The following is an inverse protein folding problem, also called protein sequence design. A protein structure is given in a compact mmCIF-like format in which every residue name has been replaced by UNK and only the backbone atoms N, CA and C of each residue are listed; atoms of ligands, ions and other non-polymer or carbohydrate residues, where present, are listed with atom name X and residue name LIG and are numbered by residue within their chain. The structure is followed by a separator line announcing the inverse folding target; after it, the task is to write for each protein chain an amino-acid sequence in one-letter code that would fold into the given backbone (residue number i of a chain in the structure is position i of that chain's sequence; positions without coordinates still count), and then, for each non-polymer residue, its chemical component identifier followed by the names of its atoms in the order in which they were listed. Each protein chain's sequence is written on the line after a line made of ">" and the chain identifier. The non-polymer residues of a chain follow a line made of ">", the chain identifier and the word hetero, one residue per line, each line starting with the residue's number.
data_IF_667248226310
#
_entry.id   IF_667248226310
#
_cell.length_a   1.000
_cell.length_b   1.000
_cell.length_c   1.000
_cell.angle_alpha   90.00
_cell.angle_beta   90.00
_cell.angle_gamma   90.00
#
_symmetry.space_group_name_H-M   'P 1'
#
loop_
_entity.id
_entity.type
_entity.pdbx_description
1 polymer ?
#
# COMPACT_ATOMS: atom_id res chain seq x y z
N UNK A 1 4.90 -58.56 17.20
CA UNK A 1 6.01 -57.21 17.38
C UNK A 1 5.57 -56.58 15.85
N UNK A 2 5.29 -55.07 16.28
CA UNK A 2 5.33 -54.10 15.52
C UNK A 2 6.15 -54.11 14.18
N UNK A 3 6.02 -54.37 12.70
CA UNK A 3 6.46 -54.42 11.35
C UNK A 3 7.07 -53.24 10.59
N UNK A 4 6.48 -52.17 11.21
CA UNK A 4 6.38 -50.97 10.25
C UNK A 4 8.33 -50.81 10.10
N UNK A 5 8.36 -49.88 9.46
CA UNK A 5 9.75 -49.08 8.91
C UNK A 5 9.66 -47.87 9.88
N UNK A 6 10.62 -48.19 10.27
CA UNK A 6 11.19 -47.25 11.62
C UNK A 6 12.20 -46.33 10.88
N UNK A 7 12.08 -45.26 11.27
CA UNK A 7 13.09 -43.81 10.79
C UNK A 7 13.62 -43.41 12.19
N UNK A 8 14.90 -43.20 12.07
CA UNK A 8 15.56 -42.88 13.02
C UNK A 8 16.81 -41.11 12.63
N UNK A 9 16.56 -39.53 13.34
CA UNK A 9 16.72 -38.97 13.12
C UNK A 9 18.11 -39.02 14.35
N UNK A 10 19.75 -39.03 13.74
CA UNK A 10 20.25 -38.57 15.03
C UNK A 10 21.15 -37.43 14.59
N UNK A 11 20.61 -36.21 15.61
CA UNK A 11 20.83 -34.66 15.69
C UNK A 11 22.33 -35.08 16.57
N UNK A 12 22.90 -36.01 17.34
CA UNK A 12 24.25 -35.41 17.98
C UNK A 12 25.45 -35.89 17.48
N UNK A 13 26.47 -34.95 17.85
CA UNK A 13 28.11 -35.02 17.78
C UNK A 13 28.19 -35.66 19.07
N UNK A 14 29.40 -36.42 19.07
CA UNK A 14 29.23 -37.23 18.28
C UNK A 14 27.69 -37.85 18.58
N UNK A 15 28.19 -39.49 16.90
CA UNK A 15 26.46 -40.01 16.96
C UNK A 15 26.15 -40.24 18.46
N UNK A 16 24.68 -40.54 18.17
CA UNK A 16 24.84 -41.51 19.31
C UNK A 16 24.29 -43.18 18.90
N UNK A 17 24.27 -42.98 17.43
CA UNK A 17 23.33 -44.09 17.23
C UNK A 17 24.82 -44.83 16.27
N UNK A 18 25.13 -46.39 16.98
CA UNK A 18 26.31 -46.72 16.39
C UNK A 18 25.87 -47.06 14.46
N UNK A 19 26.85 -47.35 14.11
CA UNK A 19 26.35 -47.65 12.23
C UNK A 19 26.01 -49.08 11.87
N UNK A 20 26.77 -49.81 13.01
CA UNK A 20 26.46 -51.40 12.94
C UNK A 20 24.73 -51.88 13.88
N UNK A 21 23.74 -50.47 13.97
CA UNK A 21 22.88 -51.00 14.23
C UNK A 21 21.92 -50.82 13.34
N UNK A 22 22.19 -50.06 11.98
CA UNK A 22 21.10 -50.64 11.17
C UNK A 22 21.53 -51.62 10.33
N UNK A 23 23.09 -52.70 10.68
CA UNK A 23 22.59 -53.64 9.67
C UNK A 23 21.65 -54.44 10.84
N UNK A 24 21.97 -54.44 12.06
CA UNK A 24 21.06 -55.76 13.34
C UNK A 24 19.50 -54.79 12.94
N UNK A 25 18.83 -54.34 12.52
CA UNK A 25 18.21 -53.75 12.60
C UNK A 25 17.08 -53.06 11.33
N UNK A 26 16.26 -53.13 10.16
CA UNK A 26 15.70 -52.56 9.47
C UNK A 26 15.05 -50.87 9.86
N UNK A 27 16.26 -50.44 9.62
CA UNK A 27 15.74 -48.72 9.65
C UNK A 27 16.11 -47.69 8.69
N UNK A 28 15.42 -46.35 8.29
CA UNK A 28 15.60 -45.30 8.09
C UNK A 28 16.47 -44.90 9.15
N UNK A 29 17.86 -44.36 8.63
CA UNK A 29 18.88 -43.55 9.10
C UNK A 29 18.91 -42.95 8.90
N UNK A 30 18.80 -41.04 9.39
CA UNK A 30 19.39 -40.11 9.13
C UNK A 30 20.70 -39.41 10.21
N UNK A 31 21.72 -39.28 9.36
CA UNK A 31 22.74 -38.24 10.69
C UNK A 31 22.61 -37.26 10.48
N UNK A 32 23.44 -36.42 11.28
CA UNK A 32 23.18 -34.68 11.62
C UNK A 32 23.94 -34.27 10.35
N UNK A 33 25.21 -34.77 9.34
CA UNK A 33 25.38 -34.84 8.30
C UNK A 33 24.67 -34.53 7.05
N UNK A 34 23.96 -35.38 6.95
CA UNK A 34 22.85 -35.46 5.90
C UNK A 34 22.17 -34.27 6.08
N UNK A 35 21.47 -33.86 7.29
CA UNK A 35 20.39 -32.79 7.38
C UNK A 35 21.51 -30.97 7.44
N UNK A 36 22.81 -31.49 7.53
CA UNK A 36 23.69 -30.26 6.93
C UNK A 36 23.72 -29.76 5.94
N UNK A 37 23.82 -30.91 4.62
CA UNK A 37 23.74 -30.85 3.52
C UNK A 37 22.25 -30.46 3.36
N UNK A 38 21.85 -31.02 3.22
CA UNK A 38 19.93 -30.47 2.84
C UNK A 38 19.85 -28.84 3.34
N UNK A 39 20.47 -28.47 4.55
CA UNK A 39 20.10 -27.26 5.15
C UNK A 39 21.06 -26.33 4.38
N UNK A 40 22.60 -26.31 3.84
CA UNK A 40 23.10 -25.86 3.12
C UNK A 40 22.26 -25.20 1.72
N UNK A 41 21.32 -26.72 1.13
CA UNK A 41 20.94 -26.23 -0.59
C UNK A 41 19.66 -25.45 -0.07
N UNK A 42 19.09 -25.53 1.20
CA UNK A 42 17.66 -24.55 1.81
C UNK A 42 18.40 -23.23 2.05
N UNK A 43 19.69 -23.04 2.37
CA UNK A 43 20.36 -21.55 2.99
C UNK A 43 20.24 -20.69 1.55
N UNK A 44 21.03 -21.71 0.47
CA UNK A 44 21.29 -21.17 -0.81
C UNK A 44 20.22 -20.63 -1.57
N UNK A 45 19.01 -21.34 -1.62
CA UNK A 45 17.64 -20.89 -2.02
C UNK A 45 17.13 -19.83 -1.33
N UNK A 46 17.16 -19.65 0.03
CA UNK A 46 17.06 -18.55 0.63
C UNK A 46 17.75 -17.24 0.23
N UNK A 47 19.04 -17.44 -0.35
CA UNK A 47 19.87 -16.14 -0.63
C UNK A 47 19.31 -15.56 -1.83
N UNK A 48 18.58 -16.53 -2.67
CA UNK A 48 18.38 -16.53 -4.11
C UNK A 48 16.67 -15.58 -3.55
N UNK A 49 15.80 -16.20 -2.33
CA UNK A 49 14.39 -15.06 -2.30
C UNK A 49 14.81 -13.30 -1.77
N UNK A 50 15.89 -13.47 -1.01
CA UNK A 50 16.35 -12.62 -0.72
C UNK A 50 16.79 -10.89 -2.03
N UNK A 51 17.10 -11.61 -2.91
CA UNK A 51 17.77 -10.74 -3.58
C UNK A 51 15.78 -10.46 -4.30
N UNK A 52 15.19 -11.44 -4.50
CA UNK A 52 13.65 -10.85 -5.04
C UNK A 52 12.68 -10.58 -3.97
N UNK A 53 13.06 -10.23 -2.58
CA UNK A 53 12.69 -9.94 -1.21
C UNK A 53 12.86 -7.98 -1.90
N UNK A 54 14.69 -7.95 -2.21
CA UNK A 54 15.15 -6.67 -2.47
C UNK A 54 14.21 -5.84 -3.39
N UNK A 55 14.09 -6.68 -4.76
CA UNK A 55 13.51 -6.06 -5.96
C UNK A 55 12.41 -5.56 -5.62
N UNK A 56 11.46 -6.42 -4.53
CA UNK A 56 10.07 -5.82 -4.11
C UNK A 56 10.26 -4.91 -2.95
N UNK A 57 10.79 -4.59 -2.48
CA UNK A 57 11.03 -3.38 -1.65
C UNK A 57 11.28 -2.50 -2.25
N UNK A 58 12.40 -2.17 -3.18
CA UNK A 58 12.55 -1.40 -4.41
C UNK A 58 11.37 -0.53 -4.60
N UNK A 59 10.97 -1.69 -5.60
CA UNK A 59 9.43 -1.07 -6.09
C UNK A 59 8.57 -0.54 -5.12
N UNK A 60 8.36 -1.14 -4.09
CA UNK A 60 7.47 -0.26 -2.38
C UNK A 60 7.83 1.24 -2.36
N UNK A 61 9.85 0.98 -2.28
CA UNK A 61 10.13 2.54 -1.83
C UNK A 61 9.89 3.50 -2.83
N UNK A 62 9.94 3.17 -4.04
CA UNK A 62 10.02 4.11 -5.32
C UNK A 62 8.36 4.79 -5.56
N UNK A 63 7.90 3.47 -5.41
CA UNK A 63 6.14 4.45 -5.57
C UNK A 63 5.59 4.89 -4.46
N UNK A 64 5.96 4.82 -3.01
CA UNK A 64 5.23 5.29 -1.83
C UNK A 64 5.70 6.32 -1.65
N UNK A 65 6.39 7.27 -1.83
CA UNK A 65 6.20 8.73 -1.93
C UNK A 65 5.08 9.25 -2.85
N UNK A 66 4.66 8.88 -3.71
CA UNK A 66 3.67 9.44 -4.67
C UNK A 66 2.10 8.79 -3.70
N UNK A 67 1.99 7.58 -3.10
CA UNK A 67 1.13 7.53 -2.12
C UNK A 67 1.12 7.60 -0.82
N UNK A 68 1.79 8.51 -0.83
CA UNK A 68 1.85 9.88 0.90
C UNK A 68 1.58 10.80 0.05
N UNK A 69 2.31 11.47 -0.95
CA UNK A 69 1.57 12.54 -1.68
C UNK A 69 -0.11 12.52 -1.53
N UNK A 70 -0.34 11.60 -2.14
CA UNK A 70 -2.11 11.33 -2.75
C UNK A 70 -2.59 11.31 -1.52
N UNK A 71 -2.08 10.59 -0.47
CA UNK A 71 -2.98 10.83 1.02
C UNK A 71 -3.23 12.20 1.43
N UNK A 72 -2.31 13.12 1.84
CA UNK A 72 -1.45 13.92 1.95
C UNK A 72 -2.89 15.00 1.40
N UNK A 73 -2.92 15.12 -0.05
CA UNK A 73 -3.96 15.86 -0.68
C UNK A 73 -5.14 15.52 0.01
N UNK A 74 -5.73 14.17 -0.08
CA UNK A 74 -7.11 14.14 0.16
C UNK A 74 -7.12 14.21 1.77
N UNK A 75 -5.80 14.32 2.56
CA UNK A 75 -6.62 14.81 3.96
C UNK A 75 -6.54 16.50 3.57
N UNK A 76 -5.90 16.82 3.00
CA UNK A 76 -6.38 18.59 3.10
C UNK A 76 -7.50 18.99 2.64
N UNK A 77 -8.19 17.87 1.64
CA UNK A 77 -9.20 18.87 1.18
C UNK A 77 -10.76 18.16 1.34
N UNK A 78 -10.83 17.26 2.81
CA UNK A 78 -11.42 16.72 3.52
C UNK A 78 -12.24 18.50 4.25
N UNK A 79 -11.17 19.02 4.11
CA UNK A 79 -12.10 20.29 4.98
C UNK A 79 -12.99 21.17 3.96
N UNK A 80 -13.08 20.91 2.89
CA UNK A 80 -13.87 21.88 1.46
C UNK A 80 -15.32 21.59 1.63
N UNK A 81 -15.77 20.66 2.07
CA UNK A 81 -17.28 20.65 1.84
C UNK A 81 -18.02 21.22 3.13
N UNK A 82 -17.28 21.43 4.50
CA UNK A 82 -17.32 22.19 5.83
C UNK A 82 -17.16 23.46 4.92
N UNK A 83 -16.22 23.98 4.85
CA UNK A 83 -15.95 25.60 4.68
C UNK A 83 -16.96 26.31 3.34
N UNK A 84 -17.10 25.09 2.22
CA UNK A 84 -18.08 25.79 1.27
C UNK A 84 -19.61 25.87 2.50
N UNK A 85 -19.81 25.07 3.18
CA UNK A 85 -21.33 24.82 3.62
C UNK A 85 -21.19 25.82 5.01
N UNK A 86 -20.13 25.93 5.87
CA UNK A 86 -20.23 27.64 6.43
C UNK A 86 -20.14 28.76 5.53
N UNK A 87 -19.97 28.37 4.84
CA UNK A 87 -20.09 30.12 3.45
C UNK A 87 -22.10 30.21 3.17
N UNK A 88 -21.75 29.17 2.97
CA UNK A 88 -23.74 28.95 2.03
C UNK A 88 -24.48 29.49 3.90
N UNK A 89 -24.39 28.76 5.01
CA UNK A 89 -24.94 29.38 6.35
C UNK A 89 -24.81 30.54 6.55
N UNK A 90 -23.31 31.15 6.18
CA UNK A 90 -23.34 32.75 6.63
C UNK A 90 -23.79 33.76 5.87
N UNK A 91 -23.98 32.86 4.37
CA UNK A 91 -24.31 33.83 3.20
C UNK A 91 -26.55 33.99 3.43
N UNK A 92 -26.98 32.80 3.93
CA UNK A 92 -28.36 32.69 4.49
C UNK A 92 -28.75 33.77 5.48
N UNK A 93 -27.94 33.32 7.06
CA UNK A 93 -28.57 33.53 8.42
C UNK A 93 -27.74 34.95 8.27
N UNK A 94 -26.35 35.47 7.95
CA UNK A 94 -25.70 36.48 8.39
C UNK A 94 -25.94 37.86 7.17
N UNK A 95 -24.97 37.83 6.22
CA UNK A 95 -25.44 38.46 5.16
C UNK A 95 -26.37 38.98 4.72
N UNK A 96 -27.07 38.06 4.25
CA UNK A 96 -28.18 38.63 3.51
C UNK A 96 -29.75 38.15 4.36
N UNK A 97 -29.49 37.96 5.31
CA UNK A 97 -30.55 37.89 6.51
C UNK A 97 -31.46 38.59 6.48
N UNK A 98 -31.57 39.68 5.64
CA UNK A 98 -33.06 40.84 6.21
C UNK A 98 -33.42 40.59 4.59
N UNK A 99 -32.79 40.43 3.57
CA UNK A 99 -32.87 40.14 1.80
C UNK A 99 -33.44 38.62 2.50
N UNK A 100 -33.60 37.64 2.93
CA UNK A 100 -34.37 36.52 2.82
C UNK A 100 -35.48 36.70 3.67
N UNK A 101 -35.41 36.92 4.46
CA UNK A 101 -36.71 37.20 5.63
C UNK A 101 -37.72 37.98 4.53
N UNK A 102 -37.18 38.50 3.81
CA UNK A 102 -38.57 39.54 3.36
C UNK A 102 -38.78 39.14 1.93
N UNK A 103 -38.34 37.55 1.53
CA UNK A 103 -38.84 36.90 0.90
C UNK A 103 -40.29 36.00 0.81
N UNK A 104 -41.14 36.06 0.30
CA UNK A 104 -42.24 34.82 0.17
C UNK A 104 -41.69 33.16 0.39
N UNK A 105 -42.32 32.80 0.66
CA UNK A 105 -42.02 31.30 0.57
C UNK A 105 -41.74 30.44 -0.22
N UNK A 106 -42.64 30.30 -1.34
CA UNK A 106 -41.63 29.53 -2.99
C UNK A 106 -40.99 29.85 -3.24
N UNK A 107 -40.16 31.74 -3.31
CA UNK A 107 -38.89 32.48 -3.46
C UNK A 107 -37.73 32.06 -3.02
N UNK A 108 -38.24 31.59 -1.51
CA UNK A 108 -37.26 31.24 -0.20
C UNK A 108 -36.98 30.24 -0.54
N UNK A 109 -37.70 28.59 -0.88
CA UNK A 109 -37.45 27.59 -1.40
C UNK A 109 -36.62 27.48 -2.84
N UNK A 110 -37.06 28.11 -3.45
CA UNK A 110 -36.34 27.95 -4.86
C UNK A 110 -34.99 28.56 -4.47
N UNK A 111 -34.68 29.49 -3.87
CA UNK A 111 -33.33 30.19 -3.20
C UNK A 111 -32.12 28.97 -2.77
N UNK A 112 -33.20 28.17 -1.64
CA UNK A 112 -32.42 27.09 -1.13
C UNK A 112 -32.08 26.11 -1.62
N UNK A 113 -32.95 26.38 -2.64
CA UNK A 113 -32.44 24.47 -3.48
C UNK A 113 -31.86 25.32 -4.45
N UNK A 114 -31.41 26.00 -5.04
CA UNK A 114 -30.35 26.50 -5.71
C UNK A 114 -29.07 26.79 -4.82
N UNK A 115 -28.98 27.14 -3.67
CA UNK A 115 -27.63 27.39 -2.70
C UNK A 115 -27.45 25.82 -2.70
N UNK A 116 -27.96 25.30 -2.50
CA UNK A 116 -27.85 23.98 -2.27
C UNK A 116 -27.07 22.92 -3.26
N UNK A 117 -27.71 23.55 -4.25
CA UNK A 117 -27.26 22.88 -6.04
C UNK A 117 -25.96 23.20 -6.23
N UNK A 118 -25.80 24.80 -5.65
CA UNK A 118 -23.94 25.46 -5.75
C UNK A 118 -23.09 24.67 -4.77
N UNK A 119 -23.80 24.69 -3.52
CA UNK A 119 -22.61 24.09 -2.75
C UNK A 119 -21.95 22.53 -2.61
N UNK A 120 -23.30 21.45 -3.95
CA UNK A 120 -22.49 20.14 -3.89
C UNK A 120 -21.76 20.62 -5.18
N UNK A 121 -21.87 22.01 -6.23
CA UNK A 121 -21.25 21.67 -7.55
C UNK A 121 -19.98 22.14 -6.96
N UNK A 122 -19.67 23.59 -6.24
CA UNK A 122 -18.51 23.79 -5.61
C UNK A 122 -17.36 22.92 -4.40
N UNK A 123 -18.26 22.11 -4.35
CA UNK A 123 -17.44 20.44 -3.51
C UNK A 123 -17.08 19.84 -4.60
N UNK A 124 -18.29 19.23 -5.51
CA UNK A 124 -17.79 18.30 -6.48
C UNK A 124 -16.99 18.33 -7.78
N UNK A 125 -16.64 19.81 -8.00
CA UNK A 125 -16.04 20.27 -9.09
C UNK A 125 -14.73 20.38 -8.41
N UNK A 126 -14.51 20.94 -7.37
CA UNK A 126 -12.49 20.58 -7.26
C UNK A 126 -12.48 19.15 -6.84
N UNK A 127 -13.25 18.25 -5.83
CA UNK A 127 -12.64 16.99 -5.39
C UNK A 127 -12.41 16.35 -6.90
N UNK A 128 -13.15 16.58 -8.17
CA UNK A 128 -12.96 15.59 -9.11
C UNK A 128 -11.98 16.03 -10.01
N UNK A 129 -11.42 17.31 -9.91
CA UNK A 129 -10.28 17.80 -10.60
C UNK A 129 -8.99 17.34 -10.26
N UNK A 130 -8.86 17.53 -8.52
CA UNK A 130 -7.95 17.24 -8.10
C UNK A 130 -8.00 15.73 -8.08
N UNK A 131 -8.87 14.92 -7.90
CA UNK A 131 -8.64 13.42 -8.28
C UNK A 131 -8.00 13.11 -9.58
N UNK A 132 -8.80 13.50 -10.51
CA UNK A 132 -8.00 13.35 -11.81
C UNK A 132 -6.44 13.87 -11.97
N UNK A 133 -6.31 14.75 -11.47
CA UNK A 133 -4.73 15.33 -11.18
C UNK A 133 -3.68 13.89 -10.30
N UNK A 134 -4.42 13.54 -9.32
CA UNK A 134 -3.57 12.44 -8.71
C UNK A 134 -3.45 10.98 -9.44
N UNK A 135 -4.71 10.53 -10.34
CA UNK A 135 -4.73 9.62 -11.21
C UNK A 135 -3.99 9.71 -12.12
N UNK A 136 -3.17 10.95 -12.35
CA UNK A 136 -2.70 11.28 -14.24
C UNK A 136 -1.46 10.31 -13.26
N UNK A 137 -0.84 9.66 -14.66
CA UNK A 137 0.68 9.01 -14.65
C UNK A 137 1.57 10.50 -13.97
N UNK A 138 2.42 10.91 -13.25
CA UNK A 138 3.68 11.69 -13.32
C UNK A 138 4.41 11.23 -14.56
N UNK A 139 4.93 10.86 -15.62
CA UNK A 139 5.99 10.59 -16.56
C UNK A 139 6.05 12.23 -16.99
N UNK A 140 7.18 12.15 -16.44
CA UNK A 140 8.09 13.53 -17.45
C UNK A 140 8.21 14.86 -16.50
N UNK A 141 8.87 14.69 -15.58
CA UNK A 141 9.97 15.47 -15.05
C UNK A 141 11.37 15.22 -14.59
N UNK A 142 11.65 13.80 -14.91
CA UNK A 142 13.11 13.34 -14.85
C UNK A 142 13.64 12.93 -15.55
N UNK A 143 12.83 12.64 -17.52
CA UNK A 143 13.32 12.40 -18.12
C UNK A 143 14.17 13.19 -19.22
N UNK A 144 14.12 14.69 -18.55
CA UNK A 144 14.84 15.54 -19.45
C UNK A 144 16.00 16.16 -19.36
N UNK A 145 16.51 15.63 -17.64
CA UNK A 145 18.28 15.83 -17.25
C UNK A 145 19.42 14.90 -18.08
N UNK A 146 18.79 13.80 -18.26
CA UNK A 146 19.90 12.55 -18.67
C UNK A 146 20.22 12.94 -20.35
N UNK A 147 19.22 12.94 -20.89
CA UNK A 147 19.34 13.42 -22.55
C UNK A 147 20.47 14.75 -22.75
N UNK A 148 21.20 15.14 -21.49
CA UNK A 148 21.81 16.77 -22.22
C UNK A 148 22.90 16.42 -21.57
N UNK A 149 23.97 15.53 -20.89
CA UNK A 149 25.20 14.66 -20.72
C UNK A 149 25.77 14.26 -21.77
N UNK A 150 24.82 13.32 -22.84
CA UNK A 150 25.31 12.36 -23.69
C UNK A 150 26.01 12.58 -25.11
N UNK A 151 25.83 13.96 -25.17
CA UNK A 151 25.77 14.92 -26.37
C UNK A 151 27.17 15.61 -26.14
N UNK A 152 27.74 15.80 -25.32
CA UNK A 152 29.17 16.23 -25.12
C UNK A 152 29.99 15.29 -25.15
N UNK A 153 30.35 14.34 -25.95
CA UNK A 153 31.32 12.92 -26.25
C UNK A 153 31.92 13.20 -27.62
#
# INVERSE_FOLDING_TARGET
>A
GDTDKKLVIDLSIPNNVHRATTQDFPMQYIEIDDLRQLAKENLAFREQEIAKAQKLLTAYLNNFPDTLRHRRVELALRAIPEEVRAVKEKAINEVFRKEVAELDAPTRELLERMMTYMEKKCVGIPMKVAKASLTSPVKSIQSKQESLLTTQS
#
